data_IF_921324073307
#
_entry.id   IF_921324073307
#
_cell.length_a   1.000
_cell.length_b   1.000
_cell.length_c   1.000
_cell.angle_alpha   90.00
_cell.angle_beta   90.00
_cell.angle_gamma   90.00
#
_symmetry.space_group_name_H-M   'P 1'
#
loop_
_entity.id
_entity.type
_entity.pdbx_description
1 polymer ?
#
# COMPACT_ATOMS: atom_id res chain seq x y z
N UNK A 1 22.17 22.16 -44.47
CA UNK A 1 20.97 22.70 -43.01
C UNK A 1 20.03 21.53 -43.47
N UNK A 2 19.93 20.45 -42.54
CA UNK A 2 18.76 19.45 -42.24
C UNK A 2 17.51 20.73 -41.58
N UNK A 3 16.37 20.54 -42.41
CA UNK A 3 15.02 21.01 -41.84
C UNK A 3 14.90 20.61 -40.53
N UNK A 4 14.53 21.40 -39.92
CA UNK A 4 13.81 21.62 -38.80
C UNK A 4 12.80 20.80 -38.29
N UNK A 5 13.32 19.59 -37.88
CA UNK A 5 12.12 18.30 -37.37
C UNK A 5 10.54 19.08 -37.24
N UNK A 6 9.30 18.18 -37.92
CA UNK A 6 7.78 18.65 -38.02
C UNK A 6 7.48 18.87 -36.72
N UNK A 7 6.79 19.72 -35.78
CA UNK A 7 6.26 19.55 -34.48
C UNK A 7 5.73 18.64 -34.48
N UNK A 8 5.75 17.58 -33.41
CA UNK A 8 4.95 16.58 -32.43
C UNK A 8 3.01 16.37 -32.73
N UNK A 9 2.97 15.49 -33.55
CA UNK A 9 1.48 15.20 -33.23
C UNK A 9 1.09 15.50 -31.77
N UNK A 10 -0.77 15.75 -32.23
CA UNK A 10 -1.14 16.22 -30.90
C UNK A 10 -1.58 14.94 -29.77
N UNK A 11 -1.37 13.49 -30.35
CA UNK A 11 -1.01 12.06 -29.74
C UNK A 11 0.11 12.09 -29.29
N UNK A 12 1.09 12.67 -30.02
CA UNK A 12 2.48 12.36 -29.29
C UNK A 12 2.33 13.35 -28.22
N UNK A 13 2.11 14.12 -28.15
CA UNK A 13 1.96 15.06 -26.85
C UNK A 13 1.36 14.63 -25.93
N UNK A 14 0.73 14.45 -26.44
CA UNK A 14 -0.60 13.74 -25.53
C UNK A 14 0.16 12.10 -24.36
N UNK A 15 0.72 11.56 -25.32
CA UNK A 15 1.79 10.47 -24.76
C UNK A 15 2.76 10.49 -23.77
N UNK A 16 3.60 11.88 -24.00
CA UNK A 16 4.61 12.45 -23.66
C UNK A 16 4.07 12.74 -22.91
N UNK A 17 2.73 13.63 -22.36
CA UNK A 17 2.34 13.91 -21.00
C UNK A 17 2.13 12.88 -20.05
N UNK A 18 1.27 12.20 -20.71
CA UNK A 18 1.25 10.00 -20.04
C UNK A 18 2.43 9.53 -19.22
N UNK A 19 3.84 9.59 -20.51
CA UNK A 19 5.50 9.41 -19.13
C UNK A 19 5.16 10.13 -18.74
N UNK A 20 5.26 11.50 -18.49
CA UNK A 20 5.96 12.27 -17.91
C UNK A 20 5.30 12.56 -16.06
N UNK A 21 4.03 12.25 -16.17
CA UNK A 21 2.87 11.95 -15.11
C UNK A 21 3.47 10.46 -14.43
N UNK A 22 3.41 9.27 -15.45
CA UNK A 22 4.35 8.37 -14.47
C UNK A 22 5.44 8.47 -14.41
N UNK A 23 6.54 9.67 -14.16
CA UNK A 23 7.53 9.67 -13.88
C UNK A 23 7.59 9.98 -12.32
N UNK A 24 6.72 11.36 -12.24
CA UNK A 24 6.62 11.72 -11.23
C UNK A 24 5.65 10.84 -10.00
N UNK A 25 4.86 10.17 -10.27
CA UNK A 25 4.15 8.82 -9.53
C UNK A 25 4.91 7.89 -9.21
N UNK A 26 6.23 8.00 -9.99
CA UNK A 26 7.77 6.72 -9.51
C UNK A 26 7.86 7.66 -8.17
N UNK A 27 8.65 8.67 -8.59
CA UNK A 27 9.46 9.77 -7.40
C UNK A 27 9.01 9.87 -5.91
N UNK A 28 6.95 9.55 -6.23
CA UNK A 28 6.69 10.08 -5.09
C UNK A 28 6.46 8.80 -4.28
N UNK A 29 6.28 7.58 -5.45
CA UNK A 29 6.12 6.23 -4.52
C UNK A 29 7.41 5.60 -3.90
N UNK A 30 8.66 6.58 -4.44
CA UNK A 30 9.88 5.96 -3.54
C UNK A 30 10.40 7.07 -2.55
N UNK A 31 9.57 8.10 -2.52
CA UNK A 31 9.97 9.02 -1.75
C UNK A 31 9.06 8.31 -0.41
N UNK A 32 7.81 8.12 -1.04
CA UNK A 32 6.85 7.61 0.62
C UNK A 32 7.64 6.29 0.92
N UNK A 33 8.38 5.75 -0.18
CA UNK A 33 8.97 4.12 0.65
C UNK A 33 10.30 4.54 1.49
N UNK A 34 10.96 5.70 0.98
CA UNK A 34 12.13 6.00 1.48
C UNK A 34 11.75 6.54 3.07
N UNK A 35 10.90 7.41 2.83
CA UNK A 35 10.07 8.09 4.02
C UNK A 35 9.59 6.51 5.41
N UNK A 36 9.07 5.54 4.62
CA UNK A 36 8.59 4.55 5.79
C UNK A 36 9.74 3.66 6.15
N UNK A 37 10.90 3.52 5.09
CA UNK A 37 12.60 2.65 6.06
C UNK A 37 12.65 4.16 6.95
N UNK A 38 13.03 5.61 6.45
CA UNK A 38 13.68 6.18 7.64
C UNK A 38 13.01 7.30 8.65
N UNK A 39 11.92 6.62 8.83
CA UNK A 39 10.95 6.90 9.73
C UNK A 39 10.54 5.90 10.37
N UNK A 40 10.77 4.62 10.27
CA UNK A 40 9.96 3.47 10.75
C UNK A 40 10.50 3.11 12.15
N UNK A 41 9.83 2.69 12.77
CA UNK A 41 10.11 1.91 13.83
C UNK A 41 10.34 0.53 14.24
N UNK A 42 11.45 0.59 13.20
CA UNK A 42 12.07 -0.83 12.82
C UNK A 42 12.60 -1.25 14.01
N UNK A 43 13.22 -0.44 14.65
CA UNK A 43 13.70 -0.54 15.97
C UNK A 43 13.60 -1.07 17.20
N UNK A 44 11.77 -0.66 16.81
CA UNK A 44 11.01 -1.01 17.76
C UNK A 44 10.59 -2.63 17.62
N UNK A 45 10.62 -2.91 16.81
CA UNK A 45 10.02 -4.49 16.52
C UNK A 45 11.02 -5.28 17.41
N UNK A 46 12.11 -5.10 17.24
CA UNK A 46 14.01 -6.02 17.85
C UNK A 46 13.12 -5.62 19.67
N UNK A 47 12.44 -5.03 19.75
CA UNK A 47 11.74 -5.35 21.29
C UNK A 47 10.88 -6.07 21.85
N UNK A 48 9.98 -6.23 20.20
CA UNK A 48 9.00 -7.21 20.77
C UNK A 48 9.58 -8.74 21.01
N UNK A 49 8.82 -9.46 21.96
CA UNK A 49 9.23 -10.60 22.55
C UNK A 49 9.13 -12.11 21.17
N UNK A 50 10.06 -12.39 20.54
CA UNK A 50 10.04 -13.90 19.79
C UNK A 50 9.65 -14.52 20.20
N UNK A 51 8.58 -14.94 19.39
CA UNK A 51 7.65 -16.37 19.75
C UNK A 51 6.70 -16.58 18.68
N UNK A 52 6.08 -18.02 18.74
CA UNK A 52 4.94 -18.50 17.86
C UNK A 52 3.49 -17.34 18.36
N UNK A 53 3.11 -16.94 17.51
CA UNK A 53 1.57 -15.89 17.29
C UNK A 53 0.70 -17.20 18.15
N UNK A 54 0.79 -17.44 19.59
CA UNK A 54 -0.22 -17.86 20.59
C UNK A 54 -0.52 -17.08 21.46
N UNK A 55 0.17 -16.36 21.55
CA UNK A 55 -0.79 -14.76 22.40
C UNK A 55 -0.63 -13.75 22.40
N UNK A 56 -1.31 -12.77 22.61
CA UNK A 56 -1.42 -11.18 22.04
C UNK A 56 0.06 -10.74 21.80
N UNK A 57 0.75 -10.95 22.59
CA UNK A 57 2.37 -10.01 22.63
C UNK A 57 3.08 -10.56 21.85
N UNK A 58 3.60 -12.46 21.34
CA UNK A 58 4.23 -12.73 20.79
C UNK A 58 3.35 -12.38 19.19
N UNK A 59 2.39 -12.32 18.91
CA UNK A 59 1.40 -12.19 17.42
C UNK A 59 1.66 -11.02 17.35
N UNK A 60 2.31 -9.84 18.00
CA UNK A 60 2.64 -8.65 17.39
C UNK A 60 3.53 -8.73 16.34
N UNK A 61 4.53 -8.99 16.76
CA UNK A 61 5.82 -9.48 16.13
C UNK A 61 5.85 -9.74 14.89
N UNK A 62 4.57 -10.55 14.54
CA UNK A 62 4.12 -11.21 13.52
C UNK A 62 3.36 -10.09 12.82
N UNK A 63 2.35 -9.98 13.64
CA UNK A 63 1.37 -8.17 12.79
C UNK A 63 2.66 -7.45 12.40
N UNK A 64 3.52 -6.77 13.05
CA UNK A 64 4.49 -6.09 12.73
C UNK A 64 5.32 -6.20 11.21
N UNK A 65 5.39 -7.28 11.55
CA UNK A 65 6.38 -8.08 10.45
C UNK A 65 5.59 -8.15 8.89
N UNK A 66 4.43 -8.68 9.15
CA UNK A 66 3.78 -8.74 7.87
C UNK A 66 3.05 -7.14 7.71
N UNK A 67 3.04 -6.64 8.14
CA UNK A 67 2.60 -5.06 8.15
C UNK A 67 3.41 -4.22 7.33
N UNK A 68 5.10 -4.25 7.96
CA UNK A 68 5.99 -3.86 7.26
C UNK A 68 6.24 -5.08 5.69
N UNK A 69 6.30 -5.81 5.49
CA UNK A 69 5.91 -6.49 4.37
C UNK A 69 5.25 -5.68 3.28
N UNK A 70 3.77 -5.90 3.83
CA UNK A 70 2.89 -5.50 3.26
C UNK A 70 3.08 -4.35 2.55
N UNK A 71 3.55 -3.36 2.98
CA UNK A 71 3.81 -1.77 3.01
C UNK A 71 5.05 -1.79 2.01
N UNK A 72 6.01 -2.32 2.16
CA UNK A 72 7.22 -2.48 0.93
C UNK A 72 6.88 -3.05 -0.13
N UNK A 73 5.95 -3.92 -0.44
CA UNK A 73 5.45 -5.23 -1.09
C UNK A 73 4.58 -4.35 -2.10
N UNK A 74 3.91 -3.50 -1.38
CA UNK A 74 2.74 -2.42 -2.19
C UNK A 74 3.47 -1.08 -2.97
N UNK A 75 5.15 -0.82 -2.00
CA UNK A 75 5.44 0.09 -2.72
C UNK A 75 6.23 -0.45 -4.06
N UNK A 76 6.54 -1.26 -3.34
CA UNK A 76 7.38 -2.50 -4.76
C UNK A 76 6.54 -2.42 -6.00
N UNK A 77 5.37 -2.81 -6.07
CA UNK A 77 4.57 -2.99 -7.18
C UNK A 77 4.01 -2.27 -7.91
N UNK A 78 4.35 -0.58 -7.02
CA UNK A 78 3.51 0.56 -7.54
C UNK A 78 4.61 1.21 -8.63
N UNK A 79 5.76 1.15 -7.93
CA UNK A 79 7.17 1.33 -8.77
C UNK A 79 6.80 0.12 -10.45
N UNK A 80 6.59 -0.81 -10.04
CA UNK A 80 7.07 -1.76 -11.15
C UNK A 80 5.76 -1.73 -11.93
N UNK A 81 4.48 -1.12 -11.60
CA UNK A 81 3.68 -0.81 -12.54
C UNK A 81 3.70 0.32 -13.44
N UNK A 82 4.60 1.43 -12.51
CA UNK A 82 4.61 2.45 -12.90
C UNK A 82 5.69 2.74 -14.27
N UNK A 83 6.82 1.83 -13.99
CA UNK A 83 8.03 1.61 -15.21
C UNK A 83 7.45 0.87 -16.42
N UNK A 84 6.35 0.05 -16.46
CA UNK A 84 5.31 -0.18 -17.50
C UNK A 84 4.82 0.55 -18.54
N UNK A 85 4.77 1.73 -17.70
CA UNK A 85 3.96 3.13 -18.36
C UNK A 85 4.95 3.59 -19.30
N UNK A 86 6.50 3.66 -18.74
CA UNK A 86 7.42 4.23 -19.60
C UNK A 86 7.80 3.64 -20.63
N UNK A 87 7.81 2.35 -20.52
CA UNK A 87 8.23 1.09 -21.80
C UNK A 87 7.47 1.84 -23.42
N UNK A 88 7.87 1.70 -24.06
CA UNK A 88 7.62 1.82 -25.80
C UNK A 88 6.71 1.06 -25.96
N UNK A 89 5.52 1.49 -26.45
CA UNK A 89 4.06 0.53 -26.51
C UNK A 89 4.58 0.96 -28.25
N UNK A 90 4.28 -0.10 -29.10
CA UNK A 90 3.86 -0.06 -30.48
C UNK A 90 2.95 -1.03 -31.07
N UNK A 91 2.05 -0.52 -31.53
CA UNK A 91 0.45 -1.43 -31.98
C UNK A 91 0.55 -0.85 -33.59
N UNK A 92 1.08 -2.45 -34.26
CA UNK A 92 0.48 -1.83 -35.91
C UNK A 92 -0.58 -2.37 -36.30
N UNK A 93 -0.81 -2.48 -37.25
CA UNK A 93 -2.28 -2.41 -38.00
C UNK A 93 -2.49 -3.91 -38.54
N UNK A 94 -0.97 -4.24 -38.23
CA UNK A 94 -0.82 -5.77 -38.93
C UNK A 94 -1.25 -6.79 -37.55
N UNK A 95 -0.89 -6.20 -36.08
CA UNK A 95 -1.29 -6.71 -35.02
C UNK A 95 -2.49 -6.66 -34.46
N UNK A 96 -3.25 -5.40 -34.84
CA UNK A 96 -4.84 -5.76 -35.10
C UNK A 96 -5.66 -6.10 -35.69
N UNK A 97 -5.07 -6.54 -37.26
CA UNK A 97 -5.62 -7.25 -37.84
C UNK A 97 -5.85 -9.01 -37.75
N UNK A 98 -4.41 -9.26 -37.08
CA UNK A 98 -4.04 -10.82 -36.84
C UNK A 98 -5.74 -11.05 -35.68
N UNK A 99 -5.49 -10.01 -34.44
CA UNK A 99 -5.96 -10.36 -33.55
C UNK A 99 -7.04 -9.59 -33.38
N UNK A 100 -7.84 -8.79 -34.70
CA UNK A 100 -9.04 -8.67 -34.87
C UNK A 100 -10.41 -9.05 -33.92
N UNK A 101 -10.47 -10.62 -34.27
CA UNK A 101 -11.31 -11.15 -34.39
C UNK A 101 -11.33 -11.48 -32.68
N UNK A 102 -10.15 -12.28 -32.26
CA UNK A 102 -10.32 -13.06 -30.97
C UNK A 102 -8.82 -12.27 -30.31
N UNK A 103 -8.92 -10.78 -29.72
CA UNK A 103 -8.06 -10.06 -28.82
C UNK A 103 -6.95 -10.80 -28.05
N UNK A 104 -5.74 -10.86 -27.95
CA UNK A 104 -5.37 -10.81 -27.00
C UNK A 104 -5.56 -9.86 -25.21
N UNK A 105 -4.92 -10.10 -24.44
CA UNK A 105 -6.19 -9.73 -23.28
C UNK A 105 -4.77 -7.91 -22.71
N UNK A 106 -4.13 -7.76 -23.52
CA UNK A 106 -3.18 -6.23 -23.85
C UNK A 106 -3.90 -5.19 -25.27
N UNK A 107 -4.50 -6.09 -26.22
CA UNK A 107 -5.05 -5.17 -27.13
C UNK A 107 -6.55 -5.32 -27.31
N UNK A 108 -7.29 -6.00 -26.54
CA UNK A 108 -8.54 -5.65 -25.96
C UNK A 108 -9.30 -4.63 -26.12
N UNK A 109 -8.63 -3.70 -24.91
CA UNK A 109 -9.22 -2.38 -25.42
C UNK A 109 -9.27 -1.24 -26.67
N UNK A 110 -7.87 -1.64 -27.37
CA UNK A 110 -7.39 -1.05 -28.46
C UNK A 110 -8.53 -1.79 -29.66
N UNK A 111 -8.58 -2.68 -29.47
CA UNK A 111 -9.85 -3.52 -30.81
C UNK A 111 -10.62 -2.87 -30.38
N UNK A 112 -11.40 -2.84 -28.82
CA UNK A 112 -12.99 -2.58 -28.42
C UNK A 112 -13.07 -1.19 -29.07
N UNK A 113 -12.14 0.08 -28.86
CA UNK A 113 -12.50 1.27 -29.65
C UNK A 113 -12.67 1.66 -30.64
N UNK A 114 -11.91 0.50 -31.65
CA UNK A 114 -12.25 0.61 -33.17
C UNK A 114 -13.24 0.36 -33.62
N UNK A 115 -13.92 -0.77 -32.60
CA UNK A 115 -15.28 -1.13 -33.12
C UNK A 115 -15.95 -0.25 -32.90
N UNK A 116 -16.09 0.27 -31.59
CA UNK A 116 -17.43 0.89 -31.42
C UNK A 116 -16.93 2.53 -31.69
N UNK A 117 -15.61 3.23 -32.47
CA UNK A 117 -15.72 4.17 -33.34
C UNK A 117 -14.67 3.82 -34.89
N UNK A 118 -15.68 2.89 -35.35
CA UNK A 118 -15.36 2.79 -36.50
C UNK A 118 -14.66 4.16 -37.95
N UNK A 119 -14.82 4.83 -37.36
CA UNK A 119 -14.46 6.44 -38.10
C UNK A 119 -13.08 7.08 -38.27
N UNK A 120 -12.30 5.91 -37.01
CA UNK A 120 -10.55 5.56 -37.16
C UNK A 120 -10.21 4.71 -37.90
N UNK A 121 -11.04 3.69 -38.62
CA UNK A 121 -10.07 3.42 -39.47
C UNK A 121 -9.97 3.74 -40.69
N UNK A 122 -10.12 4.87 -40.20
CA UNK A 122 -10.12 5.71 -41.98
C UNK A 122 -11.24 5.23 -43.40
N UNK A 123 -12.26 5.01 -42.84
CA UNK A 123 -13.27 4.78 -44.20
C UNK A 123 -12.80 2.68 -44.77
N UNK A 124 -12.30 2.07 -43.94
CA UNK A 124 -12.42 0.88 -43.81
C UNK A 124 -13.33 0.14 -42.98
N UNK A 125 -13.61 -1.12 -42.95
CA UNK A 125 -14.71 -1.80 -42.24
C UNK A 125 -13.55 -2.46 -40.73
N UNK A 126 -12.59 -2.52 -41.33
CA UNK A 126 -11.35 -3.47 -40.37
C UNK A 126 -9.89 -2.82 -40.71
N UNK A 127 -9.07 -3.23 -39.96
CA UNK A 127 -7.91 -2.86 -40.07
C UNK A 127 -6.97 -3.47 -41.00
N UNK A 128 -7.56 -5.18 -41.40
CA UNK A 128 -6.79 -5.72 -42.60
C UNK A 128 -6.90 -5.39 -43.89
N UNK A 129 -8.26 -4.75 -44.06
CA UNK A 129 -8.85 -4.35 -45.16
C UNK A 129 -7.64 -3.30 -46.13
N UNK A 130 -7.18 -2.09 -44.95
CA UNK A 130 -5.63 -1.65 -45.49
C UNK A 130 -4.72 -2.03 -45.67
N UNK A 131 -4.62 -3.19 -45.24
CA UNK A 131 -3.38 -3.66 -45.22
C UNK A 131 -3.74 -4.31 -46.87
N UNK A 132 -4.52 -4.85 -47.03
CA UNK A 132 -4.90 -6.20 -48.57
C UNK A 132 -5.31 -4.61 -49.58
N UNK A 133 -5.63 -3.53 -49.28
CA UNK A 133 -5.79 -2.32 -49.85
C UNK A 133 -4.34 -1.83 -50.60
N UNK A 134 -3.38 -2.04 -49.81
CA UNK A 134 -1.97 -1.29 -49.83
C UNK A 134 -1.15 -2.58 -50.83
N UNK A 135 -1.14 -3.71 -50.40
CA UNK A 135 -0.94 -4.65 -50.86
C UNK A 135 -1.27 -4.73 -52.31
N UNK A 136 -2.36 -4.85 -52.91
CA UNK A 136 -2.63 -4.78 -53.83
C UNK A 136 -2.62 -3.89 -55.41
N UNK A 137 -2.08 -2.33 -54.42
CA UNK A 137 -1.45 -1.44 -54.95
C UNK A 137 0.33 -1.54 -54.97
N UNK A 138 0.33 -1.95 -54.15
CA UNK A 138 2.04 -2.56 -54.19
C UNK A 138 2.17 -3.76 -55.98
N UNK A 139 1.63 -4.67 -55.59
CA UNK A 139 1.50 -5.82 -56.45
C UNK A 139 1.68 -5.26 -57.91
N UNK A 140 0.87 -4.15 -57.97
CA UNK A 140 0.18 -3.42 -59.31
C UNK A 140 1.67 -2.94 -59.61
N UNK A 141 2.72 -2.34 -58.98
CA UNK A 141 4.14 -1.69 -59.14
C UNK A 141 4.59 -3.18 -60.10
N UNK A 142 4.48 -4.39 -59.83
CA UNK A 142 5.39 -5.42 -60.60
C UNK A 142 4.62 -5.51 -61.85
N UNK A 143 3.36 -5.19 -62.22
CA UNK A 143 2.68 -5.83 -63.63
C UNK A 143 3.41 -4.66 -64.55
N UNK A 144 3.43 -5.03 -66.05
CA UNK A 144 3.70 -4.44 -66.97
C UNK A 144 1.81 -3.35 -67.50
N UNK A 145 2.86 -2.23 -67.22
CA UNK A 145 1.30 -0.79 -67.19
C UNK A 145 2.04 0.36 -66.74
N UNK A 146 0.93 1.10 -66.53
CA UNK A 146 0.95 2.64 -66.27
C UNK A 146 0.90 2.93 -65.15
N UNK A 147 1.93 3.09 -64.37
CA UNK A 147 2.20 3.45 -62.63
C UNK A 147 2.26 5.08 -62.78
N UNK A 148 1.23 5.76 -63.31
CA UNK A 148 1.19 7.41 -63.09
C UNK A 148 0.30 7.23 -61.84
N UNK A 149 0.39 8.12 -60.72
CA UNK A 149 -0.71 8.37 -59.49
C UNK A 149 -0.93 7.22 -57.98
N UNK A 150 0.38 5.90 -59.03
CA UNK A 150 0.00 4.79 -57.75
C UNK A 150 1.36 4.83 -57.21
N UNK A 151 1.94 5.60 -56.99
CA UNK A 151 3.07 6.19 -55.71
C UNK A 151 2.65 6.82 -54.98
N UNK A 152 1.31 7.74 -55.27
CA UNK A 152 0.89 8.94 -54.28
C UNK A 152 -0.34 8.20 -54.13
N UNK A 153 -1.22 7.44 -54.44
CA UNK A 153 -2.28 6.38 -53.55
C UNK A 153 -1.53 5.41 -52.72
N UNK A 154 -0.42 5.30 -52.75
CA UNK A 154 0.30 4.26 -51.64
C UNK A 154 0.47 4.96 -50.91
N UNK A 155 1.35 5.95 -50.89
CA UNK A 155 1.50 6.98 -49.78
C UNK A 155 0.29 7.85 -49.28
N UNK A 156 -0.82 7.40 -50.08
CA UNK A 156 -2.00 8.08 -49.14
C UNK A 156 -2.75 7.03 -48.05
N UNK A 157 -2.48 5.79 -48.74
CA UNK A 157 -2.49 4.18 -47.96
C UNK A 157 -1.60 4.48 -46.69
N UNK A 158 -0.62 4.44 -46.93
CA UNK A 158 0.66 4.50 -45.97
C UNK A 158 0.55 5.72 -44.56
N UNK A 159 -0.04 7.21 -45.11
CA UNK A 159 -0.28 7.66 -44.04
C UNK A 159 -1.77 7.50 -43.36
N UNK A 160 -2.99 6.90 -43.90
CA UNK A 160 -3.56 6.18 -43.10
C UNK A 160 -3.46 5.33 -42.24
N UNK A 161 -2.52 4.50 -42.76
CA UNK A 161 -2.14 3.00 -41.87
C UNK A 161 -1.23 3.92 -40.33
N UNK A 162 -0.29 4.98 -40.71
CA UNK A 162 0.30 5.74 -39.78
C UNK A 162 -0.74 6.63 -38.75
N UNK A 163 -1.99 6.95 -39.32
CA UNK A 163 -2.61 7.40 -38.82
C UNK A 163 -3.21 6.64 -37.86
N UNK A 164 -3.96 5.33 -38.15
CA UNK A 164 -4.25 3.79 -37.56
C UNK A 164 -3.21 3.45 -36.60
N UNK A 165 -2.46 3.60 -36.71
CA UNK A 165 -0.71 2.98 -35.67
C UNK A 165 -1.37 4.44 -34.66
N UNK A 166 -0.74 5.39 -35.06
CA UNK A 166 -0.66 6.30 -33.73
C UNK A 166 -2.14 6.47 -32.76
N UNK A 167 -3.14 6.07 -33.39
CA UNK A 167 -4.73 5.95 -32.96
C UNK A 167 -4.26 4.94 -31.79
N UNK A 168 -4.00 3.91 -31.93
CA UNK A 168 -3.55 2.34 -31.80
C UNK A 168 -2.79 2.17 -30.36
N UNK A 169 -1.16 3.28 -30.96
CA UNK A 169 -0.69 3.41 -29.80
C UNK A 169 -0.91 4.01 -28.70
N UNK A 170 -1.81 5.18 -28.67
CA UNK A 170 -2.16 6.12 -28.00
C UNK A 170 -3.20 5.56 -27.19
N UNK A 171 -3.92 4.82 -27.72
CA UNK A 171 -5.07 3.83 -26.67
C UNK A 171 -4.79 2.91 -26.20
N UNK A 172 -3.55 2.34 -26.70
CA UNK A 172 -2.66 1.10 -25.94
C UNK A 172 -1.92 1.50 -24.15
N UNK A 173 -1.12 2.74 -24.79
CA UNK A 173 -0.66 3.53 -23.86
C UNK A 173 -1.70 4.06 -22.72
N UNK A 174 -3.11 4.50 -23.19
CA UNK A 174 -3.72 4.92 -21.92
C UNK A 174 -4.17 3.69 -21.66
N UNK A 175 -4.25 2.97 -22.16
CA UNK A 175 -5.12 1.41 -21.01
C UNK A 175 -4.04 0.93 -20.14
N UNK A 176 -2.83 1.03 -20.80
CA UNK A 176 -1.49 0.69 -19.72
C UNK A 176 -1.48 1.55 -18.76
N UNK A 177 -1.81 2.93 -18.95
CA UNK A 177 -1.73 4.43 -17.84
C UNK A 177 -3.03 3.68 -17.21
N UNK A 178 -4.47 3.58 -17.57
CA UNK A 178 -5.53 3.55 -16.52
C UNK A 178 -5.67 1.94 -15.76
N UNK A 179 -4.75 1.05 -16.15
CA UNK A 179 -4.53 -0.01 -15.16
C UNK A 179 -3.76 0.22 -14.50
N UNK A 180 -2.50 0.96 -14.49
CA UNK A 180 -1.49 1.20 -13.46
C UNK A 180 -2.38 2.42 -12.07
N UNK A 181 -2.86 3.15 -12.98
CA UNK A 181 -3.64 4.12 -12.31
C UNK A 181 -4.49 3.11 -10.93
N UNK A 182 -5.46 2.09 -11.35
CA UNK A 182 -6.15 1.74 -10.44
C UNK A 182 -5.70 0.79 -9.12
N UNK A 183 -4.22 0.24 -10.04
CA UNK A 183 -3.27 -0.70 -9.76
C UNK A 183 -2.69 0.12 -8.17
N UNK A 184 -1.88 1.22 -8.40
CA UNK A 184 -1.27 2.66 -7.77
C UNK A 184 -2.48 2.77 -6.38
N UNK A 185 -3.58 3.22 -6.51
CA UNK A 185 -4.91 3.25 -5.47
C UNK A 185 -5.12 2.15 -4.87
N UNK A 186 -5.04 0.68 -5.39
CA UNK A 186 -5.34 -0.40 -4.98
C UNK A 186 -3.44 -0.29 -3.57
N UNK A 187 -3.01 -0.67 -4.32
CA UNK A 187 -1.39 -0.45 -3.53
C UNK A 187 -0.70 0.51 -2.40
N UNK A 188 -1.77 1.83 -2.70
CA UNK A 188 -1.86 3.11 -1.51
C UNK A 188 -2.71 2.80 -0.36
N UNK A 189 -3.62 2.05 -1.09
CA UNK A 189 -4.88 1.55 0.08
C UNK A 189 -4.18 0.14 1.23
N UNK A 190 -2.93 -0.55 0.60
CA UNK A 190 -2.74 -1.67 1.08
C UNK A 190 -1.47 -1.24 1.82
N UNK A 191 -0.74 -0.58 1.09
CA UNK A 191 0.62 0.39 2.26
C UNK A 191 -0.09 0.98 3.20
N UNK A 192 -0.98 1.73 3.12
CA UNK A 192 -1.77 2.12 4.14
C UNK A 192 -2.34 1.12 5.66
N UNK A 193 -3.03 0.28 5.22
CA UNK A 193 -2.95 -0.55 5.82
C UNK A 193 -2.13 -1.30 6.77
N UNK A 194 -1.27 -1.56 5.72
CA UNK A 194 0.00 -2.24 6.37
C UNK A 194 0.65 -1.54 7.87
N UNK A 195 0.60 -0.02 7.05
CA UNK A 195 1.60 1.03 8.24
C UNK A 195 0.69 1.23 9.58
N UNK A 196 -1.01 0.92 9.15
CA UNK A 196 -1.41 0.88 10.31
C UNK A 196 -1.13 0.11 11.38
N UNK A 197 -1.38 -1.37 10.68
CA UNK A 197 -1.26 -2.60 11.55
C UNK A 197 0.53 -2.62 11.92
N UNK A 198 1.67 -2.34 11.11
CA UNK A 198 2.48 -2.08 11.68
C UNK A 198 2.45 -1.35 12.86
N UNK A 199 2.08 -0.03 12.77
CA UNK A 199 2.48 1.01 14.05
C UNK A 199 1.77 0.57 15.44
N UNK A 200 0.40 -0.05 14.94
CA UNK A 200 -0.20 -0.40 16.57
C UNK A 200 0.37 -2.26 16.65
N UNK A 201 0.74 -2.52 16.04
CA UNK A 201 1.88 -3.68 16.83
C UNK A 201 3.38 -3.32 17.81
N UNK A 202 3.92 -2.51 16.55
CA UNK A 202 5.16 -2.13 17.13
C UNK A 202 5.17 -0.81 18.41
N UNK A 203 4.31 -0.53 18.39
CA UNK A 203 3.86 0.43 19.24
C UNK A 203 2.45 -0.09 20.39
N UNK A 204 3.08 -1.18 20.98
CA UNK A 204 1.81 -1.76 22.07
C UNK A 204 1.59 -0.47 23.01
N UNK A 205 0.26 -0.54 23.21
CA UNK A 205 -0.10 0.60 24.79
C UNK A 205 0.97 0.00 26.03
N UNK A 206 0.97 0.96 26.12
CA UNK A 206 2.24 0.97 28.08
C UNK A 206 1.56 -0.37 28.61
N UNK A 207 2.37 -1.75 28.84
CA UNK A 207 1.80 -2.77 29.36
C UNK A 207 1.47 -2.03 31.08
N UNK A 208 0.32 -1.97 31.37
CA UNK A 208 -0.52 -2.03 33.07
C UNK A 208 1.06 -2.85 33.63
N UNK A 209 2.47 -2.48 34.03
CA UNK A 209 3.21 -3.27 34.70
C UNK A 209 2.47 -3.25 35.87
N UNK A 210 1.69 -4.27 36.23
CA UNK A 210 1.58 -4.68 37.30
C UNK A 210 2.70 -5.51 38.09
N UNK A 211 3.26 -4.63 39.23
CA UNK A 211 4.27 -4.82 40.02
C UNK A 211 3.96 -5.87 40.93
N UNK A 212 5.14 -7.29 40.66
CA UNK A 212 5.25 -8.51 41.02
C UNK A 212 5.65 -8.18 42.31
N UNK A 213 4.65 -7.76 43.23
CA UNK A 213 5.41 -8.25 44.80
C UNK A 213 4.58 -9.16 45.87
N UNK A 214 4.99 -10.38 45.11
CA UNK A 214 4.14 -11.33 45.96
C UNK A 214 5.32 -11.83 46.71
N UNK A 215 5.02 -12.42 48.26
CA UNK A 215 5.78 -12.54 49.39
C UNK A 215 6.77 -11.35 49.62
N UNK A 216 6.57 -9.92 49.22
CA UNK A 216 7.15 -8.68 49.58
C UNK A 216 6.93 -8.78 51.22
N UNK A 217 8.50 -8.21 51.58
CA UNK A 217 8.03 -7.39 52.98
C UNK A 217 8.05 -5.72 52.89
N UNK A 218 6.94 -5.62 52.87
CA UNK A 218 6.93 -3.99 52.70
C UNK A 218 6.40 -3.11 54.62
N UNK A 219 7.12 -3.90 55.23
CA UNK A 219 7.11 -3.88 56.75
C UNK A 219 7.29 -2.14 56.42
N UNK A 220 6.31 -1.15 57.08
CA UNK A 220 6.76 0.49 57.44
C UNK A 220 6.81 1.29 56.19
N UNK A 221 6.86 0.63 54.73
CA UNK A 221 6.99 1.35 53.85
C UNK A 221 6.13 2.46 53.50
N UNK A 222 6.52 3.38 53.34
CA UNK A 222 5.60 4.57 52.80
C UNK A 222 5.41 4.18 51.22
N UNK A 223 4.10 4.19 50.99
CA UNK A 223 3.17 3.67 49.66
C UNK A 223 2.13 4.85 49.38
N UNK A 224 2.62 5.91 50.17
CA UNK A 224 1.38 6.92 49.91
C UNK A 224 1.45 7.63 48.37
N UNK A 225 -0.37 7.39 48.35
CA UNK A 225 -0.46 8.05 46.64
C UNK A 225 0.50 6.77 45.46
N UNK A 226 0.57 5.72 46.14
CA UNK A 226 1.57 4.77 45.09
C UNK A 226 0.10 4.66 44.04
N UNK A 227 0.77 4.44 42.37
CA UNK A 227 -0.25 3.90 41.95
C UNK A 227 0.17 2.38 41.46
N UNK A 228 -0.38 0.94 42.29
CA UNK A 228 -0.59 0.13 42.77
C UNK A 228 -1.41 -0.93 42.12
N UNK A 229 -2.12 -0.30 41.00
CA UNK A 229 -3.39 -0.83 39.97
C UNK A 229 -3.07 -1.62 39.69
N UNK A 230 -3.67 -3.09 39.47
CA UNK A 230 -3.31 -4.80 39.29
C UNK A 230 -2.31 -5.36 40.05
N UNK A 231 -1.58 -4.53 40.87
CA UNK A 231 -0.14 -5.41 41.42
C UNK A 231 -0.85 -6.87 41.99
N UNK A 232 0.53 -7.34 42.14
CA UNK A 232 0.20 -8.57 42.66
C UNK A 232 0.75 -8.51 43.91
N UNK A 233 0.29 -8.44 44.96
CA UNK A 233 0.70 -8.61 46.46
C UNK A 233 0.12 -9.73 46.86
N UNK A 234 -0.25 -11.17 46.62
CA UNK A 234 -0.79 -11.80 47.25
C UNK A 234 0.57 -12.36 47.73
N UNK A 235 0.21 -12.65 49.48
CA UNK A 235 1.04 -13.18 50.28
C UNK A 235 2.35 -11.91 50.88
N UNK A 236 2.23 -10.47 50.43
CA UNK A 236 3.23 -9.40 50.81
C UNK A 236 2.41 -9.41 52.38
N UNK A 237 3.77 -8.60 53.21
CA UNK A 237 3.83 -8.10 54.37
C UNK A 237 3.49 -6.61 54.43
N UNK A 238 2.52 -6.12 54.83
CA UNK A 238 2.10 -4.30 54.94
C UNK A 238 2.20 -4.05 55.91
N UNK A 239 2.96 -5.29 56.94
CA UNK A 239 2.69 -4.48 58.58
C UNK A 239 3.23 -3.23 58.67
N UNK A 240 2.56 -2.10 58.97
CA UNK A 240 2.73 -0.65 59.33
C UNK A 240 3.26 0.07 58.16
N UNK A 241 2.52 -0.40 56.90
CA UNK A 241 2.71 1.08 55.61
C UNK A 241 1.73 1.79 55.46
N UNK A 242 2.12 2.58 55.19
CA UNK A 242 1.15 4.02 54.95
C UNK A 242 0.89 3.66 53.20
N UNK A 243 -0.32 3.45 52.96
CA UNK A 243 -1.12 3.38 51.45
C UNK A 243 -1.96 4.43 51.49
N UNK A 244 -1.78 5.68 52.43
CA UNK A 244 -3.38 6.79 52.03
C UNK A 244 -3.06 7.26 50.68
N UNK A 245 -3.73 7.30 49.76
CA UNK A 245 -4.15 7.95 48.95
C UNK A 245 -3.46 7.17 47.83
N UNK A 246 -3.14 5.67 48.00
CA UNK A 246 -2.62 4.72 47.25
C UNK A 246 -3.95 4.11 46.44
N UNK A 247 -3.87 3.98 44.97
CA UNK A 247 -4.52 3.56 43.83
C UNK A 247 -4.16 1.78 44.10
N UNK A 248 -5.19 0.92 44.43
CA UNK A 248 -4.83 -0.38 44.17
C UNK A 248 -6.03 -0.94 43.95
N UNK A 249 -6.51 -0.56 42.78
CA UNK A 249 -8.08 -0.60 41.90
C UNK A 249 -7.01 -2.65 41.06
N UNK A 250 -8.08 -3.62 41.00
CA UNK A 250 -7.61 -4.38 40.55
C UNK A 250 -6.44 -5.56 40.86
N UNK A 251 -5.87 -4.72 42.32
CA UNK A 251 -4.79 -5.66 42.81
C UNK A 251 -5.07 -6.63 42.96
N UNK A 252 -4.29 -7.89 42.84
CA UNK A 252 -4.18 -9.45 43.83
C UNK A 252 -3.94 -9.18 45.40
N UNK A 253 -4.49 -9.24 46.40
CA UNK A 253 -4.56 -9.42 47.88
C UNK A 253 -4.68 -10.34 48.62
N UNK A 254 -4.57 -11.61 48.03
CA UNK A 254 -4.88 -12.55 48.46
C UNK A 254 -3.64 -12.80 49.51
N UNK A 255 -4.16 -13.38 50.86
CA UNK A 255 -3.41 -13.50 52.29
C UNK A 255 -2.30 -12.36 52.69
N UNK A 256 -2.77 -11.30 51.93
CA UNK A 256 -1.71 -9.82 52.65
C UNK A 256 -1.55 -9.81 53.91
N UNK A 257 -0.76 -9.24 54.85
CA UNK A 257 -0.93 -9.48 56.31
C UNK A 257 -0.66 -7.68 56.20
N UNK A 258 -2.22 -7.38 56.80
CA UNK A 258 -2.75 -5.73 57.77
C UNK A 258 -2.54 -5.54 58.71
N UNK A 259 -1.19 -5.48 59.00
CA UNK A 259 -1.21 -4.85 60.31
C UNK A 259 -0.69 -3.68 60.71
N UNK A 260 -1.17 -3.14 61.81
CA UNK A 260 -1.11 -1.52 61.69
C UNK A 260 -0.77 -0.73 60.80
N UNK A 261 -1.28 -0.99 59.18
CA UNK A 261 -1.12 -0.89 58.22
C UNK A 261 -2.19 0.87 57.92
N UNK A 262 -2.15 2.08 57.33
CA UNK A 262 -2.93 2.85 56.77
C UNK A 262 -3.34 2.60 55.89
N UNK A 263 -4.91 2.27 55.16
CA UNK A 263 -5.82 2.02 54.11
C UNK A 263 -5.37 3.41 53.35
N UNK A 264 -6.29 3.30 52.18
CA UNK A 264 -5.98 4.51 51.32
C UNK A 264 -6.69 5.17 51.34
N UNK A 265 -8.28 5.26 51.94
CA UNK A 265 -8.51 6.35 53.03
C UNK A 265 -8.29 6.80 53.94
N UNK A 266 -7.14 6.59 54.71
CA UNK A 266 -6.77 7.13 55.52
C UNK A 266 -7.00 6.33 56.86
N UNK A 267 -7.97 5.22 56.78
CA UNK A 267 -8.09 4.27 58.00
C UNK A 267 -7.26 3.36 58.48
N UNK A 268 -6.84 3.28 59.85
CA UNK A 268 -6.32 1.68 60.49
C UNK A 268 -6.80 0.73 59.64
N UNK A 269 -6.11 -0.30 59.53
CA UNK A 269 -6.16 -1.87 59.06
C UNK A 269 -6.67 -2.50 60.17
N UNK A 270 -6.30 -1.90 61.26
CA UNK A 270 -6.95 -2.87 62.94
C UNK A 270 -7.98 -2.63 63.03
N UNK A 271 -8.53 -1.34 62.96
CA UNK A 271 -9.65 -0.96 63.20
C UNK A 271 -10.63 -2.02 61.65
N UNK A 272 -10.37 -2.28 61.49
CA UNK A 272 -11.11 -2.87 60.05
C UNK A 272 -11.19 -4.81 59.87
N UNK A 273 -10.93 -4.91 61.01
CA UNK A 273 -10.64 -6.41 60.36
C UNK A 273 -9.08 -7.20 60.36
N UNK A 274 -8.39 -6.25 60.35
CA UNK A 274 -7.10 -6.75 59.59
C UNK A 274 -7.16 -6.36 58.31
N UNK A 275 -8.07 -5.41 58.07
CA UNK A 275 -7.42 -5.96 55.87
C UNK A 275 -8.34 -4.21 55.45
N UNK A 276 -7.65 -4.15 54.16
CA UNK A 276 -7.99 -2.87 53.67
C UNK A 276 -9.00 -2.93 52.41
N UNK A 277 -9.55 -4.10 51.92
CA UNK A 277 -10.43 -4.20 51.10
C UNK A 277 -11.37 -3.63 50.90
N UNK A 278 -12.72 -3.50 52.16
CA UNK A 278 -13.43 -2.33 52.00
C UNK A 278 -13.40 -0.97 51.98
N UNK A 279 -11.76 -0.38 51.73
CA UNK A 279 -11.67 0.99 51.91
C UNK A 279 -10.63 1.06 50.93
N UNK A 280 -10.48 0.87 49.34
CA UNK A 280 -10.54 0.56 48.68
C UNK A 280 -11.08 1.18 47.65
N UNK A 281 -10.44 2.20 46.58
CA UNK A 281 -11.43 2.65 45.26
C UNK A 281 -11.97 1.57 44.67
N UNK A 282 -13.29 2.00 44.53
CA UNK A 282 -14.17 1.22 43.83
C UNK A 282 -13.59 1.03 42.22
N UNK A 283 -13.39 -0.32 41.59
CA UNK A 283 -13.23 0.04 40.50
C UNK A 283 -14.20 -0.15 39.35
#
# INVERSE_FOLDING_TARGET
>A
MTAPDPPPSPLAEANQRIRDTAKWLIASAAAVGAALIAGSQLSSIGRLPLGWPTSTTTARLWVAAAGALLALGAVAQMIAAAVRVLLPVQVSVADLAEQWSDPAVPLRPVIAFFRNRPKFLQGTATPGELIERRSALVARLGEPGPVAGLHDAIGALDRRIEAVEDVANHEALKAIFERCLRRLLAAALLAAAGLVAFAWAANPPPATRTADLRDARLTGADLRDADLRGARLDGADLTGADLTGADLTGAALTRVLWARTTCPDGTASDANGRTCRGHLKPG
#
